data_IF_616692779254
#
_entry.id   IF_616692779254
#
_cell.length_a   1.000
_cell.length_b   1.000
_cell.length_c   1.000
_cell.angle_alpha   90.00
_cell.angle_beta   90.00
_cell.angle_gamma   90.00
#
_symmetry.space_group_name_H-M   'P 1'
#
loop_
_entity.id
_entity.type
_entity.pdbx_description
1 polymer ?
#
# COMPACT_ATOMS: atom_id res chain seq x y z
N UNK A 1 11.41 -70.83 -28.82
CA UNK A 1 12.85 -70.28 -28.16
C UNK A 1 12.64 -68.77 -28.68
N UNK A 2 11.40 -68.52 -28.02
CA UNK A 2 11.22 -67.18 -28.75
C UNK A 2 11.16 -65.94 -27.73
N UNK A 3 12.24 -64.71 -27.65
CA UNK A 3 12.31 -63.62 -26.40
C UNK A 3 13.45 -62.66 -27.23
N UNK A 4 13.51 -61.64 -28.31
CA UNK A 4 14.22 -60.49 -28.06
C UNK A 4 13.55 -59.38 -28.71
N UNK A 5 12.26 -59.02 -29.20
CA UNK A 5 11.73 -58.20 -29.92
C UNK A 5 11.13 -56.98 -28.85
N UNK A 6 11.21 -57.32 -27.44
CA UNK A 6 10.46 -56.31 -26.85
C UNK A 6 11.19 -54.91 -26.07
N UNK A 7 12.86 -54.93 -26.31
CA UNK A 7 13.44 -53.86 -25.20
C UNK A 7 14.17 -52.71 -25.97
N UNK A 8 13.50 -52.25 -27.66
CA UNK A 8 13.70 -51.27 -28.44
C UNK A 8 12.69 -50.22 -27.94
N UNK A 9 11.37 -50.31 -27.48
CA UNK A 9 10.30 -49.23 -27.62
C UNK A 9 10.51 -48.33 -26.47
N UNK A 10 10.94 -49.06 -25.49
CA UNK A 10 10.62 -48.77 -24.11
C UNK A 10 11.46 -47.63 -23.53
N UNK A 11 13.00 -47.84 -23.94
CA UNK A 11 13.84 -46.63 -23.91
C UNK A 11 13.34 -45.56 -24.71
N UNK A 12 13.25 -45.36 -25.91
CA UNK A 12 12.66 -44.38 -27.26
C UNK A 12 11.43 -44.00 -26.09
N UNK A 13 10.44 -44.34 -25.66
CA UNK A 13 9.13 -43.60 -24.97
C UNK A 13 10.03 -43.00 -23.97
N UNK A 14 10.40 -43.62 -22.82
CA UNK A 14 11.35 -42.92 -21.81
C UNK A 14 12.25 -41.67 -22.59
N UNK A 15 12.28 -41.43 -23.20
CA UNK A 15 13.52 -40.50 -23.97
C UNK A 15 12.78 -39.36 -23.84
N UNK A 16 11.12 -39.97 -24.42
CA UNK A 16 10.71 -39.03 -25.00
C UNK A 16 9.80 -38.09 -23.68
N UNK A 17 9.15 -38.94 -22.86
CA UNK A 17 8.75 -38.27 -21.65
C UNK A 17 9.84 -37.41 -20.86
N UNK A 18 11.14 -37.89 -20.59
CA UNK A 18 12.76 -36.38 -20.01
C UNK A 18 12.37 -35.67 -21.03
N UNK A 19 12.13 -35.63 -22.18
CA UNK A 19 12.09 -34.48 -23.28
C UNK A 19 11.02 -33.44 -22.82
N UNK A 20 9.69 -33.97 -22.48
CA UNK A 20 8.34 -32.99 -22.30
C UNK A 20 8.72 -32.57 -21.26
N UNK A 21 9.01 -33.50 -19.96
CA UNK A 21 9.35 -32.45 -18.58
C UNK A 21 10.01 -31.73 -18.65
N UNK A 22 11.22 -31.62 -19.86
CA UNK A 22 12.74 -30.95 -19.58
C UNK A 22 11.96 -29.62 -20.38
N UNK A 23 10.98 -29.58 -21.25
CA UNK A 23 10.60 -28.68 -21.81
C UNK A 23 9.29 -27.49 -21.23
N UNK A 24 8.67 -28.45 -20.60
CA UNK A 24 7.85 -28.15 -19.82
C UNK A 24 8.20 -27.01 -18.19
N UNK A 25 9.44 -27.70 -17.87
CA UNK A 25 10.16 -26.87 -16.46
C UNK A 25 11.01 -25.82 -17.73
N UNK A 26 11.28 -25.90 -18.67
CA UNK A 26 12.05 -24.85 -19.20
C UNK A 26 11.15 -23.65 -19.73
N UNK A 27 9.77 -23.81 -20.57
CA UNK A 27 8.55 -22.59 -20.08
C UNK A 27 8.07 -22.36 -19.07
N UNK A 28 7.92 -23.20 -18.39
CA UNK A 28 7.54 -22.56 -16.74
C UNK A 28 8.36 -21.64 -16.10
N UNK A 29 10.00 -21.96 -16.36
CA UNK A 29 10.94 -21.18 -16.30
C UNK A 29 11.12 -19.79 -17.08
N UNK A 30 10.64 -19.59 -17.88
CA UNK A 30 10.22 -18.38 -19.44
C UNK A 30 9.42 -17.84 -18.68
N UNK A 31 8.19 -18.53 -18.53
CA UNK A 31 6.95 -17.70 -17.99
C UNK A 31 7.13 -17.48 -16.72
N UNK A 32 7.77 -17.96 -15.77
CA UNK A 32 8.12 -17.09 -14.19
C UNK A 32 8.90 -15.44 -14.60
N UNK A 33 9.99 -16.03 -15.05
CA UNK A 33 11.08 -14.79 -16.30
C UNK A 33 10.48 -13.44 -16.60
N UNK A 34 9.13 -13.94 -17.74
CA UNK A 34 7.99 -12.93 -17.94
C UNK A 34 7.09 -12.14 -17.28
N UNK A 35 6.64 -12.75 -16.39
CA UNK A 35 5.37 -12.26 -15.41
C UNK A 35 6.48 -11.44 -14.28
N UNK A 36 8.11 -11.75 -13.96
CA UNK A 36 8.60 -11.27 -13.33
C UNK A 36 9.21 -9.86 -13.98
N UNK A 37 9.45 -9.99 -15.21
CA UNK A 37 9.70 -9.23 -15.87
C UNK A 37 8.85 -8.21 -16.15
N UNK A 38 7.62 -8.40 -16.28
CA UNK A 38 6.39 -7.57 -16.65
C UNK A 38 5.89 -6.85 -15.50
N UNK A 39 5.98 -7.70 -14.24
CA UNK A 39 6.03 -7.20 -12.59
C UNK A 39 7.27 -6.06 -12.37
N UNK A 40 8.44 -6.02 -12.55
CA UNK A 40 9.33 -4.99 -12.62
C UNK A 40 9.02 -3.84 -13.46
N UNK A 41 8.37 -4.15 -14.39
CA UNK A 41 7.82 -2.49 -15.31
C UNK A 41 7.25 -1.57 -15.21
N UNK A 42 5.75 -3.10 -14.64
CA UNK A 42 4.44 -1.82 -14.11
C UNK A 42 4.68 -1.48 -12.51
N UNK A 43 5.81 -1.79 -11.86
CA UNK A 43 6.46 -1.49 -10.33
C UNK A 43 7.23 -0.46 -10.95
N UNK A 44 7.92 -0.15 -11.94
CA UNK A 44 9.34 1.23 -12.45
C UNK A 44 7.88 2.01 -12.87
N UNK A 45 7.05 1.76 -13.80
CA UNK A 45 6.17 2.67 -13.95
C UNK A 45 4.83 3.59 -12.89
N UNK A 46 4.79 2.53 -11.72
CA UNK A 46 4.06 2.75 -10.57
C UNK A 46 4.39 3.74 -9.69
N UNK A 47 6.10 2.97 -9.71
CA UNK A 47 6.55 4.18 -8.75
C UNK A 47 7.22 5.22 -9.19
N UNK A 48 7.38 5.50 -10.65
CA UNK A 48 8.07 6.40 -11.49
C UNK A 48 6.41 7.44 -11.14
N UNK A 49 5.38 7.33 -11.35
CA UNK A 49 3.97 8.04 -11.07
C UNK A 49 3.90 8.52 -9.93
N UNK A 50 4.24 7.31 -8.68
CA UNK A 50 3.89 7.80 -7.23
C UNK A 50 5.05 8.83 -6.83
N UNK A 51 6.41 8.32 -7.50
CA UNK A 51 7.21 9.33 -6.75
C UNK A 51 7.27 10.67 -7.39
N UNK A 52 6.40 10.82 -8.67
CA UNK A 52 6.57 12.24 -9.57
C UNK A 52 4.77 12.72 -8.59
N UNK A 53 4.39 12.05 -8.45
CA UNK A 53 3.09 12.81 -7.76
C UNK A 53 3.25 13.27 -6.00
N UNK A 54 4.11 12.37 -5.64
CA UNK A 54 4.43 12.78 -4.06
C UNK A 54 5.63 14.05 -4.03
N UNK A 55 6.82 14.11 -5.11
CA UNK A 55 7.54 15.06 -5.62
C UNK A 55 6.74 16.39 -5.71
N UNK A 56 5.87 15.91 -7.02
CA UNK A 56 5.45 17.69 -7.01
C UNK A 56 4.21 18.43 -5.99
N UNK A 57 3.88 17.15 -5.07
CA UNK A 57 2.91 17.46 -3.72
C UNK A 57 3.55 17.90 -2.77
N UNK A 58 4.75 17.93 -3.04
CA UNK A 58 5.61 18.40 -1.81
C UNK A 58 6.54 19.68 -2.08
N UNK A 59 6.60 19.38 -3.19
CA UNK A 59 6.88 21.22 -3.47
C UNK A 59 5.76 21.76 -3.61
N UNK A 60 4.76 21.74 -4.10
CA UNK A 60 3.18 22.43 -3.83
C UNK A 60 3.23 22.50 -2.22
N UNK A 61 3.67 21.50 -1.64
CA UNK A 61 2.71 21.98 -0.05
C UNK A 61 4.17 23.02 0.88
N UNK A 62 5.29 22.57 0.32
CA UNK A 62 6.63 23.43 0.91
C UNK A 62 6.19 24.90 -0.08
N UNK A 63 6.17 24.97 -1.29
CA UNK A 63 5.66 26.44 -1.61
C UNK A 63 4.12 27.31 -1.30
N UNK A 64 3.11 26.40 -0.69
CA UNK A 64 2.00 26.87 -0.10
C UNK A 64 2.38 27.32 1.46
N UNK A 65 3.20 26.36 2.21
CA UNK A 65 3.17 27.02 3.28
C UNK A 65 4.20 28.29 3.23
N UNK A 66 5.54 28.82 2.39
CA UNK A 66 5.78 29.75 2.35
C UNK A 66 4.90 31.35 1.87
N UNK A 67 4.29 30.51 0.92
CA UNK A 67 3.16 31.62 0.48
C UNK A 67 2.13 32.41 1.33
N UNK A 68 1.88 31.43 2.08
CA UNK A 68 0.72 31.40 3.20
C UNK A 68 1.15 32.78 4.20
N UNK A 69 2.70 31.85 4.59
CA UNK A 69 3.25 33.14 5.55
C UNK A 69 3.55 34.61 4.99
N UNK A 70 3.99 34.46 3.95
CA UNK A 70 4.26 36.20 3.39
C UNK A 70 2.79 36.43 3.47
N UNK A 71 2.02 35.88 2.83
CA UNK A 71 0.52 36.42 3.18
C UNK A 71 -0.20 36.56 4.56
N UNK A 72 0.55 35.98 5.43
CA UNK A 72 0.52 36.05 6.99
C UNK A 72 1.22 37.63 7.36
N UNK A 73 2.31 38.04 6.84
CA UNK A 73 3.33 38.82 6.89
C UNK A 73 2.56 40.02 6.04
N UNK A 74 1.96 40.10 4.98
CA UNK A 74 1.18 41.07 4.66
C UNK A 74 0.07 41.61 5.43
N UNK A 75 -0.61 40.93 5.97
CA UNK A 75 -2.09 40.91 6.53
C UNK A 75 -1.34 41.99 7.85
N UNK A 76 -0.22 41.05 8.96
CA UNK A 76 -0.25 41.65 9.68
C UNK A 76 0.38 43.34 9.41
N UNK A 77 1.31 43.25 8.53
CA UNK A 77 2.48 44.90 8.16
C UNK A 77 1.03 45.94 7.51
N UNK A 78 -0.03 45.02 6.63
CA UNK A 78 -1.52 46.06 6.35
C UNK A 78 -1.85 46.65 7.56
N UNK A 79 -2.28 45.40 8.60
CA UNK A 79 -2.95 46.42 9.97
C UNK A 79 -2.05 47.39 10.46
N UNK A 80 -1.05 46.78 10.59
CA UNK A 80 0.25 47.98 10.98
C UNK A 80 0.30 49.13 10.85
N UNK A 81 -0.78 49.52 9.64
CA UNK A 81 -0.56 50.77 9.07
C UNK A 81 -1.69 51.49 9.95
N UNK A 82 -2.27 51.03 10.55
CA UNK A 82 -3.70 51.67 11.24
C UNK A 82 -3.21 51.44 12.89
N UNK A 83 -2.33 50.83 13.51
CA UNK A 83 -2.30 50.33 14.80
C UNK A 83 -1.14 49.97 15.18
N UNK A 84 -0.48 49.83 16.46
CA UNK A 84 0.74 48.98 16.73
C UNK A 84 1.24 47.66 16.33
N UNK A 85 1.89 47.22 15.54
CA UNK A 85 2.79 46.05 14.80
C UNK A 85 2.34 45.34 15.79
N UNK A 86 2.69 45.35 17.18
CA UNK A 86 2.68 44.02 17.93
C UNK A 86 1.30 43.51 18.40
N UNK A 87 0.16 44.72 18.09
CA UNK A 87 -1.14 44.57 18.42
C UNK A 87 -1.78 44.03 17.00
N UNK A 88 -1.28 44.34 15.88
CA UNK A 88 -1.25 43.82 14.66
C UNK A 88 -1.28 41.73 14.51
N UNK A 89 0.20 41.68 14.98
CA UNK A 89 0.78 40.62 14.82
C UNK A 89 -0.25 39.91 15.87
N UNK A 90 -0.82 40.02 17.24
CA UNK A 90 -1.46 39.50 18.06
C UNK A 90 -3.10 38.98 17.51
N UNK A 91 -3.50 40.34 17.07
CA UNK A 91 -4.41 40.03 16.10
C UNK A 91 -5.00 39.02 15.15
N UNK A 92 -3.58 38.80 14.27
CA UNK A 92 -3.65 37.70 13.26
C UNK A 92 -3.06 36.82 13.84
N UNK A 93 -2.53 36.77 14.57
CA UNK A 93 -1.85 35.39 14.83
C UNK A 93 -3.15 34.91 16.09
N UNK A 94 -3.94 35.52 17.17
CA UNK A 94 -5.49 34.94 17.57
C UNK A 94 -6.03 34.17 16.58
N UNK A 95 -6.47 34.89 15.11
CA UNK A 95 -7.31 34.80 14.21
C UNK A 95 -6.85 33.32 13.78
N UNK A 96 -4.99 32.98 13.41
CA UNK A 96 -4.91 31.88 12.79
C UNK A 96 -4.86 30.73 13.95
N UNK A 97 -4.88 30.94 15.38
CA UNK A 97 -5.14 29.88 16.38
C UNK A 97 -6.48 29.10 16.54
N UNK A 98 -7.38 30.26 16.34
CA UNK A 98 -9.07 29.99 15.82
C UNK A 98 -9.31 28.95 14.94
N UNK A 99 -8.95 29.76 13.78
CA UNK A 99 -8.57 28.57 12.35
C UNK A 99 -8.04 27.14 12.21
N UNK A 100 -6.91 26.91 12.73
CA UNK A 100 -6.31 26.33 13.39
C UNK A 100 -7.08 24.85 14.38
N UNK A 101 -7.53 25.98 15.71
CA UNK A 101 -8.36 24.98 16.34
C UNK A 101 -9.69 24.34 15.86
N UNK A 102 -10.14 24.92 15.05
CA UNK A 102 -11.22 24.61 14.13
C UNK A 102 -10.68 23.32 13.21
N UNK A 103 -9.83 23.80 12.40
CA UNK A 103 -8.95 22.63 11.52
C UNK A 103 -8.89 21.58 12.50
N UNK A 104 -8.45 21.39 13.47
CA UNK A 104 -7.90 20.22 13.91
C UNK A 104 -8.99 19.70 14.75
N UNK A 105 -10.53 20.02 14.95
CA UNK A 105 -11.34 19.52 15.71
C UNK A 105 -12.31 19.04 14.65
N UNK A 106 -12.23 19.62 13.35
CA UNK A 106 -12.67 18.84 12.23
C UNK A 106 -12.13 17.97 11.39
N UNK A 107 -10.93 18.47 11.58
CA UNK A 107 -9.81 16.76 11.21
C UNK A 107 -10.03 15.54 11.76
N UNK A 108 -10.04 15.96 13.23
CA UNK A 108 -9.80 14.69 14.18
C UNK A 108 -11.19 13.77 13.94
N UNK A 109 -12.52 14.57 13.83
CA UNK A 109 -13.58 13.90 13.94
C UNK A 109 -13.64 13.27 12.09
N UNK A 110 -12.96 13.95 11.28
CA UNK A 110 -12.96 13.44 9.81
C UNK A 110 -12.10 11.80 10.23
N UNK A 111 -10.71 11.91 11.16
CA UNK A 111 -9.90 11.17 10.91
C UNK A 111 -10.42 9.71 12.14
N UNK A 112 -11.40 9.89 12.82
CA UNK A 112 -12.34 9.20 13.84
C UNK A 112 -13.01 8.22 13.00
N UNK A 113 -14.08 8.99 11.94
CA UNK A 113 -15.25 8.73 11.02
C UNK A 113 -14.48 7.77 10.16
N UNK A 114 -13.14 7.89 9.53
CA UNK A 114 -12.51 7.16 8.37
C UNK A 114 -11.97 6.02 8.71
N UNK A 115 -11.39 6.01 10.00
CA UNK A 115 -10.57 4.37 10.84
C UNK A 115 -12.06 3.88 11.51
N UNK A 116 -12.55 2.65 10.57
CA UNK A 116 -13.49 1.77 11.23
C UNK A 116 -12.98 1.54 12.61
N UNK A 117 -13.66 1.94 13.61
CA UNK A 117 -13.42 0.88 14.83
C UNK A 117 -13.44 -0.77 14.24
N UNK A 118 -12.02 -1.33 14.46
CA UNK A 118 -11.80 -2.76 13.96
C UNK A 118 -13.12 -3.61 13.76
N UNK A 119 -13.42 -3.87 12.21
CA UNK A 119 -14.60 -4.16 11.10
C UNK A 119 -15.01 -5.45 11.98
N UNK A 120 -16.20 -5.13 13.03
CA UNK A 120 -16.42 -6.14 13.73
C UNK A 120 -16.72 -7.43 13.52
N UNK A 121 -17.42 -7.00 11.76
CA UNK A 121 -17.20 -8.69 11.32
C UNK A 121 -16.02 -9.25 10.74
N UNK A 122 -15.19 -8.82 11.04
CA UNK A 122 -13.77 -9.27 10.73
C UNK A 122 -13.08 -10.11 11.80
N UNK A 123 -13.38 -9.45 13.29
CA UNK A 123 -12.51 -9.73 14.57
C UNK A 123 -14.01 -11.06 14.29
N UNK A 124 -14.98 -10.95 14.10
CA UNK A 124 -15.75 -12.28 14.78
C UNK A 124 -15.50 -13.11 13.67
N UNK A 125 -15.05 -13.08 12.57
CA UNK A 125 -14.80 -14.23 11.77
C UNK A 125 -13.26 -14.96 12.31
N UNK A 126 -12.47 -14.23 12.82
CA UNK A 126 -11.09 -14.52 13.52
C UNK A 126 -11.36 -15.31 14.37
N UNK A 127 -11.92 -14.78 15.19
CA UNK A 127 -13.02 -15.78 16.97
C UNK A 127 -13.56 -16.86 16.36
N UNK A 128 -14.32 -16.56 15.46
CA UNK A 128 -14.93 -18.31 14.77
C UNK A 128 -14.22 -19.41 13.85
N UNK A 129 -13.51 -18.75 13.52
CA UNK A 129 -11.78 -19.82 12.83
C UNK A 129 -11.05 -20.49 13.83
N UNK A 130 -10.90 -19.24 15.13
CA UNK A 130 -10.02 -19.92 16.13
C UNK A 130 -10.46 -20.70 17.03
N UNK A 131 -12.13 -20.63 17.39
CA UNK A 131 -12.70 -21.62 17.65
C UNK A 131 -13.10 -22.95 16.96
N UNK A 132 -13.16 -22.57 15.72
CA UNK A 132 -13.03 -23.70 14.91
C UNK A 132 -11.85 -25.23 14.84
N UNK A 133 -10.40 -24.05 14.64
CA UNK A 133 -9.82 -25.06 15.27
C UNK A 133 -9.33 -25.47 16.70
N UNK A 134 -9.85 -24.58 17.74
CA UNK A 134 -9.81 -24.94 18.97
C UNK A 134 -10.17 -26.99 19.21
N UNK A 135 -11.46 -26.30 18.55
CA UNK A 135 -12.77 -27.77 18.56
C UNK A 135 -11.89 -28.86 17.51
N UNK A 136 -11.48 -28.57 16.52
CA UNK A 136 -10.40 -30.10 16.12
C UNK A 136 -9.46 -30.65 16.69
N UNK A 137 -8.96 -29.92 17.48
CA UNK A 137 -7.29 -29.83 18.51
C UNK A 137 -8.10 -31.20 19.71
N UNK A 138 -9.30 -31.23 19.79
CA UNK A 138 -9.93 -32.21 20.90
C UNK A 138 -10.47 -33.03 20.84
N UNK A 139 -10.60 -33.21 19.26
CA UNK A 139 -11.76 -33.74 18.94
C UNK A 139 -10.33 -35.36 18.78
N UNK A 140 -8.98 -35.16 18.41
CA UNK A 140 -7.91 -36.82 18.00
C UNK A 140 -7.35 -36.80 18.92
N UNK A 141 -8.06 -36.86 20.97
CA UNK A 141 -7.47 -37.99 21.77
C UNK A 141 -8.32 -39.20 21.90
N UNK A 142 -9.10 -39.84 21.37
CA UNK A 142 -9.98 -41.05 21.47
C UNK A 142 -10.07 -41.50 20.33
N UNK A 143 -9.03 -42.41 19.59
CA UNK A 143 -9.33 -43.66 18.58
C UNK A 143 -8.32 -44.28 18.72
#
# INVERSE_FOLDING_TARGET
MSDTAGRGSTAVEDRSIAQLIQDLSEQMRRLVRDELRLATEELKQKGRHAGLGAGLTGVAGVTAFFGAAVLIAAAVLGLALVLPGWAAAVIIGVALLAIAGIAALVGTKQLKAAVPPIPEEAAAGVQKDVEIVKQRGHGNARA
#
